data_IF_121056283639
#
_entry.id   IF_121056283639
#
_cell.length_a   1.000
_cell.length_b   1.000
_cell.length_c   1.000
_cell.angle_alpha   90.00
_cell.angle_beta   90.00
_cell.angle_gamma   90.00
#
_symmetry.space_group_name_H-M   'P 1'
#
loop_
_entity.id
_entity.type
_entity.pdbx_description
1 polymer ?
#
# COMPACT_ATOMS: atom_id res chain seq x y z
N UNK A 1 8.75 16.03 7.34
CA UNK A 1 9.28 15.49 5.99
C UNK A 1 8.67 14.20 5.54
N UNK A 2 7.91 13.73 4.39
CA UNK A 2 7.16 13.21 4.06
C UNK A 2 8.11 11.91 3.47
N UNK A 3 7.94 10.64 4.05
CA UNK A 3 9.00 9.71 2.83
C UNK A 3 7.81 9.00 2.46
N UNK A 4 8.00 8.63 1.47
CA UNK A 4 7.55 6.69 0.70
C UNK A 4 8.25 5.87 1.04
N UNK A 5 7.76 4.50 1.31
CA UNK A 5 8.92 3.87 1.51
C UNK A 5 8.20 2.03 0.92
N UNK A 6 8.68 1.53 0.25
CA UNK A 6 8.14 0.31 -0.73
C UNK A 6 9.09 -0.53 -0.13
N UNK A 7 8.62 -1.80 -0.44
CA UNK A 7 9.61 -3.46 -0.52
C UNK A 7 10.65 -3.65 -1.33
N UNK A 8 10.18 -2.57 -2.13
CA UNK A 8 10.59 -2.76 -4.22
C UNK A 8 12.01 -2.79 -3.99
N UNK A 9 12.66 -3.61 -4.90
CA UNK A 9 14.64 -3.04 -4.79
C UNK A 9 14.34 -1.52 -5.30
N UNK A 10 15.40 -1.20 -5.23
CA UNK A 10 15.92 0.72 -4.70
C UNK A 10 15.87 0.65 -6.41
N UNK A 11 16.46 0.25 -7.06
CA UNK A 11 16.55 0.08 -8.90
C UNK A 11 15.20 0.67 -9.20
N UNK A 12 14.25 -0.45 -8.93
CA UNK A 12 12.95 -0.71 -9.34
C UNK A 12 11.90 0.87 -9.16
N UNK A 13 12.56 0.87 -8.08
CA UNK A 13 11.45 2.37 -7.26
C UNK A 13 12.34 3.66 -7.95
N UNK A 14 13.86 4.07 -8.16
CA UNK A 14 14.14 4.79 -9.06
C UNK A 14 14.12 5.22 -10.42
N UNK A 15 13.87 3.87 -11.23
CA UNK A 15 13.15 3.79 -12.45
C UNK A 15 11.77 4.37 -12.11
N UNK A 16 10.65 4.31 -11.29
CA UNK A 16 9.61 4.54 -11.55
C UNK A 16 9.38 6.12 -10.86
N UNK A 17 10.43 6.31 -10.47
CA UNK A 17 10.65 7.73 -9.44
C UNK A 17 10.51 8.70 -10.84
N UNK A 18 11.47 8.44 -11.92
CA UNK A 18 11.93 8.90 -12.94
C UNK A 18 10.66 9.14 -14.11
N UNK A 19 9.82 7.76 -14.36
CA UNK A 19 8.94 7.82 -15.12
C UNK A 19 7.78 8.31 -14.78
N UNK A 20 7.59 8.68 -13.23
CA UNK A 20 6.34 9.60 -12.56
C UNK A 20 6.92 10.38 -12.44
N UNK A 21 7.74 10.84 -12.48
CA UNK A 21 8.82 12.81 -12.16
C UNK A 21 8.27 13.48 -10.63
N UNK A 22 8.40 12.36 -9.88
CA UNK A 22 8.04 12.72 -8.55
C UNK A 22 9.45 13.23 -7.97
N UNK A 23 9.16 14.44 -6.99
CA UNK A 23 9.91 15.29 -6.25
C UNK A 23 10.25 14.19 -4.75
N UNK A 24 9.19 14.06 -4.48
CA UNK A 24 9.74 13.53 -2.87
C UNK A 24 10.62 12.35 -2.31
N UNK A 25 11.04 12.12 -1.53
CA UNK A 25 12.14 11.42 -0.88
C UNK A 25 11.65 10.11 -0.86
N UNK A 26 11.92 8.77 -1.58
CA UNK A 26 11.80 7.38 -1.62
C UNK A 26 12.08 6.48 -1.12
N UNK A 27 12.41 5.66 0.05
CA UNK A 27 13.45 4.78 0.74
C UNK A 27 12.98 3.31 -0.07
N UNK A 28 13.94 2.40 -0.23
CA UNK A 28 13.26 0.24 -0.05
C UNK A 28 13.68 -0.05 1.14
N UNK A 29 12.80 -0.46 1.08
CA UNK A 29 12.39 -1.52 2.46
C UNK A 29 12.91 -3.05 1.96
N UNK A 30 13.54 -2.99 0.80
CA UNK A 30 13.81 -4.61 0.31
C UNK A 30 15.03 -5.31 1.22
N UNK A 31 14.95 -6.25 1.80
CA UNK A 31 15.75 -7.00 2.07
C UNK A 31 15.80 -6.65 3.84
N UNK A 32 15.29 -5.87 4.25
CA UNK A 32 14.80 -5.44 5.80
C UNK A 32 13.63 -5.80 6.16
N UNK A 33 13.44 -5.90 7.80
CA UNK A 33 12.28 -5.55 8.19
C UNK A 33 11.32 -4.46 8.79
N UNK A 34 12.04 -3.58 7.91
CA UNK A 34 11.03 -2.13 8.34
C UNK A 34 9.59 -2.37 8.28
N UNK A 35 9.24 -2.72 7.05
CA UNK A 35 7.81 -3.12 6.74
C UNK A 35 6.71 -3.73 7.57
N UNK A 36 7.80 -4.92 7.92
CA UNK A 36 7.15 -6.17 9.41
C UNK A 36 7.26 -5.19 10.80
N UNK A 37 8.26 -4.43 11.07
CA UNK A 37 7.78 -3.71 12.33
C UNK A 37 7.11 -2.98 12.57
N UNK A 38 6.71 -2.47 11.53
CA UNK A 38 5.46 -1.87 11.37
C UNK A 38 4.07 -2.17 10.89
N UNK A 39 3.87 -3.12 11.11
CA UNK A 39 2.64 -4.03 10.91
C UNK A 39 2.46 -4.04 9.18
N UNK A 40 2.71 -3.86 8.02
CA UNK A 40 2.50 -3.74 7.00
C UNK A 40 3.28 -5.12 5.98
N UNK A 41 3.89 -5.45 6.38
CA UNK A 41 4.23 -6.95 5.82
C UNK A 41 4.34 -8.17 6.70
N UNK A 42 3.73 -8.98 5.75
CA UNK A 42 3.23 -10.56 6.96
C UNK A 42 3.89 -11.47 6.17
N UNK A 43 4.45 -12.81 6.60
CA UNK A 43 4.72 -13.72 6.01
C UNK A 43 2.84 -14.81 5.65
N UNK A 44 3.49 -15.71 4.41
CA UNK A 44 2.23 -16.57 3.98
C UNK A 44 1.82 -17.26 5.16
N UNK A 45 2.23 -17.56 5.92
CA UNK A 45 1.89 -18.59 7.31
C UNK A 45 1.00 -17.49 8.01
N UNK A 46 1.11 -16.73 8.18
CA UNK A 46 0.25 -15.41 9.22
C UNK A 46 -0.84 -15.42 8.33
N UNK A 47 -1.10 -15.32 7.24
CA UNK A 47 -1.96 -14.64 6.35
C UNK A 47 -2.98 -16.07 6.49
N UNK A 48 -2.30 -17.41 6.06
CA UNK A 48 -3.58 -18.38 6.11
C UNK A 48 -3.77 -18.81 7.53
N UNK A 49 -3.16 -18.85 8.53
CA UNK A 49 -3.86 -18.59 9.74
C UNK A 49 -4.44 -18.05 10.46
N UNK A 50 -4.50 -16.69 9.52
CA UNK A 50 -5.16 -15.51 10.09
C UNK A 50 -4.97 -15.10 11.15
N UNK A 51 -3.35 -14.97 11.37
CA UNK A 51 -2.15 -14.41 12.52
C UNK A 51 -1.89 -12.56 12.41
N UNK A 52 -2.73 -12.91 11.17
CA UNK A 52 -1.94 -11.38 10.97
C UNK A 52 -2.85 -10.49 12.18
N UNK A 53 -1.85 -9.33 12.51
CA UNK A 53 -2.58 -8.15 13.23
C UNK A 53 -2.03 -6.94 12.23
N UNK A 54 -3.59 -6.58 11.99
CA UNK A 54 -3.54 -5.35 10.94
C UNK A 54 -5.07 -4.23 11.33
N UNK A 55 -4.19 -2.96 11.54
CA UNK A 55 -5.58 -1.91 11.98
C UNK A 55 -5.70 -2.33 13.04
N UNK A 56 -5.17 -2.51 14.17
CA UNK A 56 -5.83 -2.65 15.69
C UNK A 56 -6.79 -3.98 15.74
N UNK A 57 -6.41 -4.86 15.00
CA UNK A 57 -7.60 -5.79 15.21
C UNK A 57 -6.66 -7.08 14.30
N UNK A 58 -7.10 -8.59 14.32
CA UNK A 58 -7.00 -9.79 13.85
C UNK A 58 -7.63 -10.02 12.95
N UNK A 59 -6.77 -9.81 11.52
CA UNK A 59 -7.77 -10.19 10.30
C UNK A 59 -7.78 -11.89 10.02
N UNK A 60 -9.16 -11.82 9.78
CA UNK A 60 -9.67 -13.49 9.33
C UNK A 60 -8.48 -13.72 8.41
N UNK A 61 -8.56 -15.58 8.11
CA UNK A 61 -7.56 -15.90 6.76
C UNK A 61 -8.27 -15.27 5.30
N UNK A 62 -7.55 -14.84 4.64
CA UNK A 62 -8.26 -13.96 3.26
C UNK A 62 -8.89 -15.77 2.49
N UNK A 63 -9.83 -15.39 2.04
CA UNK A 63 -10.53 -16.06 1.35
C UNK A 63 -10.41 -16.31 -0.25
N UNK A 64 -10.25 -17.37 -0.74
CA UNK A 64 -9.48 -17.65 -2.07
C UNK A 64 -7.94 -17.87 -2.12
N UNK A 65 -7.16 -17.90 -0.72
CA UNK A 65 -5.63 -18.38 -0.56
C UNK A 65 -5.90 -19.69 -1.05
N UNK A 66 -6.69 -20.35 -0.88
CA UNK A 66 -6.41 -21.92 -0.86
C UNK A 66 -6.75 -22.21 -2.27
N UNK A 67 -7.23 -21.57 -2.56
CA UNK A 67 -8.21 -21.68 -4.12
C UNK A 67 -7.60 -20.60 -5.36
N UNK A 68 -8.78 -19.59 -4.93
CA UNK A 68 -8.46 -18.92 -6.28
C UNK A 68 -8.93 -17.31 -5.42
N UNK A 69 -7.74 -16.63 -6.03
CA UNK A 69 -7.91 -15.22 -5.39
C UNK A 69 -8.77 -14.51 -6.13
N UNK A 70 -9.65 -13.09 -5.77
CA UNK A 70 -10.94 -12.57 -6.22
C UNK A 70 -10.40 -12.12 -7.25
N UNK A 71 -10.98 -11.99 -8.34
CA UNK A 71 -10.18 -11.19 -9.75
C UNK A 71 -9.56 -9.85 -9.69
N UNK A 72 -10.38 -9.12 -8.51
CA UNK A 72 -10.11 -7.56 -8.06
C UNK A 72 -8.54 -7.33 -7.34
N UNK A 73 -8.05 -8.96 -6.76
CA UNK A 73 -7.32 -8.80 -6.31
C UNK A 73 -5.69 -8.84 -7.22
N UNK A 74 -6.36 -9.96 -8.05
CA UNK A 74 -5.28 -9.97 -9.37
C UNK A 74 -5.05 -9.32 -10.03
N UNK A 75 -6.21 -8.15 -10.17
CA UNK A 75 -6.01 -6.91 -11.21
C UNK A 75 -5.02 -5.92 -10.52
N UNK A 76 -5.10 -5.84 -9.24
CA UNK A 76 -4.53 -4.82 -8.63
C UNK A 76 -2.66 -5.32 -8.66
N UNK A 77 -2.51 -6.83 -8.00
CA UNK A 77 -1.55 -7.49 -8.30
C UNK A 77 -0.79 -7.11 -9.67
N UNK A 78 -1.29 -7.54 -10.61
CA UNK A 78 -0.83 -7.00 -11.70
C UNK A 78 -0.20 -5.71 -11.96
N UNK A 79 -1.21 -4.42 -11.80
CA UNK A 79 -0.90 -3.26 -11.97
C UNK A 79 0.30 -2.45 -10.97
N UNK A 80 0.80 -3.61 -10.10
CA UNK A 80 1.79 -3.18 -8.77
C UNK A 80 3.09 -4.34 -9.80
N UNK A 81 2.61 -5.11 -10.56
CA UNK A 81 3.60 -6.33 -11.26
C UNK A 81 4.29 -6.95 -9.98
N UNK A 82 3.67 -7.71 -9.63
CA UNK A 82 4.09 -8.82 -8.28
C UNK A 82 2.01 -9.77 -8.64
N UNK A 83 2.71 -11.08 -8.28
CA UNK A 83 1.30 -11.85 -8.41
C UNK A 83 0.35 -11.81 -7.19
N UNK A 84 -0.79 -12.49 -6.79
CA UNK A 84 -1.68 -12.28 -6.22
C UNK A 84 -1.48 -12.77 -4.65
N UNK A 85 -0.90 -13.69 -4.84
CA UNK A 85 -0.16 -14.17 -3.44
C UNK A 85 0.32 -13.17 -2.88
N UNK A 86 1.51 -13.06 -3.71
CA UNK A 86 2.54 -11.82 -3.32
C UNK A 86 2.05 -10.49 -2.56
N UNK A 87 0.92 -10.21 -3.71
CA UNK A 87 0.22 -8.72 -3.28
C UNK A 87 -0.23 -8.92 -2.08
N UNK A 88 -1.12 -9.49 -1.69
CA UNK A 88 -2.12 -10.01 -0.20
C UNK A 88 -0.86 -10.12 0.98
N UNK A 89 0.43 -10.25 0.99
CA UNK A 89 1.25 -10.09 2.12
C UNK A 89 1.36 -8.53 2.51
N UNK A 90 1.43 -8.21 1.68
CA UNK A 90 1.56 -6.40 2.00
C UNK A 90 -0.04 -5.80 2.28
N UNK A 91 0.41 -4.57 3.79
CA UNK A 91 -0.99 -3.42 3.31
C UNK A 91 -0.37 -2.18 3.50
N UNK A 92 -1.14 -1.19 3.33
CA UNK A 92 -0.91 0.19 3.43
C UNK A 92 -0.64 0.75 4.73
N UNK A 93 0.03 1.50 5.18
CA UNK A 93 -0.07 2.11 6.24
C UNK A 93 0.68 3.60 6.65
N UNK A 94 0.58 4.32 7.47
CA UNK A 94 1.46 5.47 7.38
C UNK A 94 2.30 5.53 9.19
N UNK A 95 3.34 5.92 9.44
CA UNK A 95 3.78 6.32 10.68
C UNK A 95 4.43 6.90 10.63
N UNK A 96 4.34 7.93 11.79
CA UNK A 96 5.06 9.72 12.22
C UNK A 96 6.06 9.06 13.28
N UNK A 97 7.42 9.88 13.18
CA UNK A 97 8.61 9.50 14.18
C UNK A 97 9.09 11.05 14.57
N UNK A 98 9.55 11.19 15.71
CA UNK A 98 10.48 12.30 16.37
C UNK A 98 11.28 11.35 16.61
N UNK A 99 12.52 12.31 16.38
CA UNK A 99 13.87 11.92 16.67
C UNK A 99 14.28 13.39 17.93
N UNK A 100 14.24 12.96 19.27
CA UNK A 100 14.52 13.80 19.71
C UNK A 100 15.45 13.70 21.21
N UNK A 101 16.98 14.15 21.11
CA UNK A 101 17.70 13.76 22.21
C UNK A 101 18.50 12.91 21.50
N UNK A 102 18.74 12.03 20.46
CA UNK A 102 19.05 11.06 19.70
C UNK A 102 18.51 9.56 19.78
N UNK A 103 17.36 9.72 20.48
CA UNK A 103 16.20 8.95 20.67
C UNK A 103 15.31 9.00 19.11
N UNK A 104 14.67 7.85 19.07
CA UNK A 104 13.44 7.66 17.53
C UNK A 104 12.47 7.63 18.22
N UNK A 105 11.04 8.35 18.54
CA UNK A 105 9.73 7.63 18.80
C UNK A 105 9.32 7.16 17.87
N UNK A 106 8.20 6.12 17.99
CA UNK A 106 6.67 6.01 17.13
C UNK A 106 5.84 6.62 17.44
N UNK A 107 5.45 7.88 17.06
CA UNK A 107 4.47 8.26 17.95
C UNK A 107 3.08 8.49 17.20
N UNK A 108 2.79 8.15 15.92
CA UNK A 108 1.69 7.64 15.31
C UNK A 108 1.76 6.58 14.51
N UNK A 109 0.35 5.66 14.43
CA UNK A 109 0.52 4.65 13.12
C UNK A 109 -1.17 4.76 12.85
N UNK A 110 -1.47 4.73 11.48
CA UNK A 110 -2.42 4.44 10.48
C UNK A 110 -2.67 3.58 9.86
N UNK A 111 -4.06 3.02 9.07
CA UNK A 111 -3.68 2.09 8.66
C UNK A 111 -5.10 1.75 7.69
N UNK A 112 -5.18 1.38 6.67
CA UNK A 112 -6.41 0.88 5.92
C UNK A 112 -6.94 2.19 5.47
N UNK A 113 -7.93 2.37 5.83
CA UNK A 113 -9.01 3.66 5.29
C UNK A 113 -8.89 5.06 6.16
N UNK A 114 -8.09 4.80 7.17
CA UNK A 114 -7.18 6.35 7.78
C UNK A 114 -6.12 6.89 6.89
N UNK A 115 -5.81 6.17 6.45
CA UNK A 115 -4.94 6.50 4.86
C UNK A 115 -5.61 7.45 3.62
N UNK A 116 -7.01 7.45 3.70
CA UNK A 116 -7.85 8.27 3.01
C UNK A 116 -7.78 9.48 2.87
N UNK A 117 -7.14 10.11 3.91
CA UNK A 117 -6.94 11.48 4.36
C UNK A 117 -5.67 12.14 3.73
N UNK A 118 -4.85 11.11 3.25
CA UNK A 118 -3.67 11.56 2.24
C UNK A 118 -4.35 11.18 0.46
N UNK A 119 -5.41 10.97 0.79
CA UNK A 119 -6.03 10.56 -0.93
C UNK A 119 -6.98 11.78 -0.91
N UNK A 120 -6.65 13.17 -1.14
CA UNK A 120 -6.97 14.00 -1.70
C UNK A 120 -8.49 13.66 -2.34
N UNK A 121 -7.95 13.24 -2.91
CA UNK A 121 -9.11 13.50 -4.43
C UNK A 121 -10.58 12.36 -3.73
N UNK A 122 -10.60 11.32 -2.60
CA UNK A 122 -11.25 10.54 -2.16
C UNK A 122 -12.33 11.42 -1.21
N UNK A 123 -11.77 12.59 -0.93
CA UNK A 123 -12.41 13.49 0.02
C UNK A 123 -13.51 14.60 -0.77
N UNK A 124 -13.02 14.30 -2.22
CA UNK A 124 -14.12 15.55 -3.23
C UNK A 124 -15.05 14.36 -3.64
N UNK A 125 -14.59 13.02 -4.08
CA UNK A 125 -15.39 12.53 -4.82
C UNK A 125 -17.04 11.67 -3.80
N UNK A 126 -16.81 11.70 -2.70
CA UNK A 126 -17.44 11.46 -1.81
C UNK A 126 -18.46 12.78 -0.96
N UNK A 127 -17.93 14.06 -1.76
CA UNK A 127 -19.14 14.98 -1.90
C UNK A 127 -20.30 14.73 -2.96
N UNK A 128 -19.37 14.40 -4.04
CA UNK A 128 -20.60 14.04 -5.40
C UNK A 128 -21.87 13.42 -4.68
N UNK A 129 -22.87 13.79 -5.85
CA UNK A 129 -24.11 12.94 -5.96
C UNK A 129 -24.08 11.62 -5.77
N UNK A 130 -23.23 10.97 -6.23
CA UNK A 130 -22.62 9.24 -6.38
C UNK A 130 -22.33 8.68 -5.33
N UNK A 131 -21.24 9.56 -4.64
CA UNK A 131 -20.70 9.59 -3.91
C UNK A 131 -19.10 9.17 -4.88
N UNK A 132 -18.35 8.06 -4.67
CA UNK A 132 -17.21 7.81 -5.09
C UNK A 132 -17.47 6.99 -6.77
N UNK A 133 -19.30 6.58 -6.91
CA UNK A 133 -19.05 5.42 -7.58
C UNK A 133 -18.26 4.30 -8.26
N UNK A 134 -17.44 3.74 -7.45
CA UNK A 134 -16.59 2.90 -7.79
C UNK A 134 -16.96 1.69 -7.53
N UNK A 135 -16.19 0.89 -9.00
CA UNK A 135 -16.88 -0.54 -9.76
C UNK A 135 -15.60 -1.33 -9.32
N UNK A 136 -14.35 -0.67 -9.29
CA UNK A 136 -13.23 -1.22 -9.32
C UNK A 136 -12.22 -0.30 -8.98
N UNK A 137 -10.63 -0.52 -9.65
CA UNK A 137 -9.24 0.39 -9.84
C UNK A 137 -9.68 1.56 -11.44
N UNK A 138 -10.35 2.28 -10.99
CA UNK A 138 -10.73 2.83 -12.28
C UNK A 138 -9.81 4.17 -12.61
N UNK A 139 -8.95 4.54 -11.83
CA UNK A 139 -7.60 5.49 -11.80
C UNK A 139 -6.21 4.58 -12.74
N UNK A 140 -5.67 5.71 -13.28
CA UNK A 140 -4.33 5.35 -14.17
C UNK A 140 -3.58 5.84 -13.62
N UNK A 141 -2.21 5.17 -13.91
CA UNK A 141 -0.61 6.14 -14.27
C UNK A 141 -0.87 7.68 -15.09
N UNK A 142 -0.56 8.73 -14.71
CA UNK A 142 -0.24 9.77 -15.74
C UNK A 142 -0.17 9.62 -16.88
N UNK A 143 0.77 9.31 -17.44
CA UNK A 143 0.96 8.82 -18.67
C UNK A 143 0.13 7.73 -19.38
N UNK A 144 -1.09 7.03 -18.47
CA UNK A 144 -1.43 5.98 -19.50
C UNK A 144 -2.72 6.12 -19.76
N UNK A 145 -2.96 7.70 -19.63
CA UNK A 145 -4.49 8.66 -20.21
C UNK A 145 -5.05 8.91 -21.33
N UNK A 146 -3.85 8.57 -22.04
CA UNK A 146 -3.94 8.99 -23.46
C UNK A 146 -3.37 7.98 -24.64
N UNK A 147 -3.21 6.49 -23.86
CA UNK A 147 -2.97 5.65 -24.67
C UNK A 147 -4.22 4.57 -25.10
N UNK A 148 -5.36 5.53 -24.80
CA UNK A 148 -6.40 4.99 -25.42
C UNK A 148 -7.27 5.90 -26.34
N UNK A 149 -6.47 6.92 -27.37
CA UNK A 149 -6.83 7.50 -28.12
C UNK A 149 -6.91 6.56 -29.31
#
# INVERSE_FOLDING_TARGET
MLWAVSRAPLEKIQGYKERMGWTFPWASSFGCDFNSDFSVSFAEEEQRKGDIEYNYRREAPMEGMATQMPEVVVANANMTGTDAATYVLERPGMSAFVLEDGHLYHTYSTYARGLDALWGMYQWLDRAPKGRNETGMWWRRHDEYDAQG
#
